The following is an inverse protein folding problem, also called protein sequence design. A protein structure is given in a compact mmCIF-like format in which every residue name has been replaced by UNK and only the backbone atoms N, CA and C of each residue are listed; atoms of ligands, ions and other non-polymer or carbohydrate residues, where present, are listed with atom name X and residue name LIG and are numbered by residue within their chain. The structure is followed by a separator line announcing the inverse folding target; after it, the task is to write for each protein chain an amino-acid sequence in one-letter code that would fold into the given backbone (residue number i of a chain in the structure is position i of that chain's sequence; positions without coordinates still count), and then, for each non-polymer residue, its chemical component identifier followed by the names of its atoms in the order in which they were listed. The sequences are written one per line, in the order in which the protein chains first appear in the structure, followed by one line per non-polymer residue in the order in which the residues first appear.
data_IF_270330895238
#
_entry.id   IF_270330895238
#
_cell.length_a   1.000
_cell.length_b   1.000
_cell.length_c   1.000
_cell.angle_alpha   90.00
_cell.angle_beta   90.00
_cell.angle_gamma   90.00
#
_symmetry.space_group_name_H-M   'P 1'
#
loop_
_entity.id
_entity.type
_entity.pdbx_description
1 polymer ?
#
# COMPACT_ATOMS: atom_id res chain seq x y z
N UNK A 1 -15.89 -6.38 23.91
CA UNK A 1 -16.89 -7.04 25.16
C UNK A 1 -17.93 -7.67 24.63
N UNK A 2 -19.03 -7.01 24.73
CA UNK A 2 -20.75 -6.86 24.93
C UNK A 2 -21.42 -8.69 23.49
N UNK A 3 -19.80 -9.33 22.72
CA UNK A 3 -20.28 -10.20 22.06
C UNK A 3 -19.68 -11.44 22.65
N UNK A 4 -18.84 -11.01 23.27
CA UNK A 4 -17.62 -12.34 23.93
C UNK A 4 -16.51 -12.38 22.91
N UNK A 5 -16.19 -10.84 22.39
CA UNK A 5 -14.48 -10.93 22.10
C UNK A 5 -13.81 -10.37 23.20
N UNK A 6 -12.52 -10.86 23.13
CA UNK A 6 -11.26 -9.95 24.30
C UNK A 6 -10.79 -9.06 23.06
N UNK A 7 -9.47 -8.34 24.05
CA UNK A 7 -8.50 -8.03 22.80
C UNK A 7 -7.50 -8.90 22.80
N UNK A 8 -6.58 -9.29 21.72
CA UNK A 8 -5.89 -10.24 21.59
C UNK A 8 -4.28 -9.28 21.61
N UNK A 9 -3.37 -10.05 21.97
CA UNK A 9 -2.09 -9.42 21.92
C UNK A 9 -1.45 -10.09 20.68
N UNK A 10 -2.19 -10.78 20.14
CA UNK A 10 -1.64 -11.82 18.49
C UNK A 10 -2.24 -10.95 17.60
N UNK A 11 -1.54 -9.69 17.44
CA UNK A 11 -2.23 -8.77 15.94
C UNK A 11 -1.39 -9.68 15.03
N UNK A 12 -2.54 -9.71 13.65
CA UNK A 12 -2.09 -10.03 12.17
C UNK A 12 -1.57 -8.53 11.75
N UNK A 13 -1.87 -7.60 11.66
CA UNK A 13 -1.71 -6.25 11.42
C UNK A 13 -1.17 -5.25 12.74
N UNK A 14 -0.54 -4.39 11.08
CA UNK A 14 0.23 -2.96 11.99
C UNK A 14 -0.91 -2.04 12.53
N UNK A 15 -0.86 -1.55 13.47
CA UNK A 15 -2.24 -1.08 14.51
C UNK A 15 -2.21 0.60 13.54
N UNK A 16 -1.07 1.24 13.32
CA UNK A 16 -0.53 2.35 12.79
C UNK A 16 -0.95 1.93 11.30
N UNK A 17 -1.81 2.98 10.78
CA UNK A 17 -2.16 3.39 9.77
C UNK A 17 -2.14 4.57 9.15
N UNK A 18 -2.37 5.68 7.50
CA UNK A 18 -2.71 6.54 7.45
C UNK A 18 -3.69 6.50 6.20
N UNK A 19 -4.80 7.38 6.45
CA UNK A 19 -6.03 7.62 5.35
C UNK A 19 -6.08 8.79 5.02
N UNK A 20 -5.99 8.48 4.04
CA UNK A 20 -6.35 9.79 3.19
C UNK A 20 -7.68 9.58 2.77
N UNK A 21 -8.43 10.64 3.06
CA UNK A 21 -10.01 11.48 2.65
C UNK A 21 -9.62 11.56 1.14
N UNK A 22 -10.14 10.88 0.14
CA UNK A 22 -10.09 11.05 -1.15
C UNK A 22 -11.40 12.14 -1.99
N UNK A 23 -12.66 11.91 -0.90
CA UNK A 23 -13.53 12.57 -1.48
C UNK A 23 -13.44 13.91 -1.88
N UNK A 24 -12.26 15.18 -1.26
CA UNK A 24 -12.08 15.96 -1.10
C UNK A 24 -11.50 16.44 -2.61
N UNK A 25 -11.84 17.80 -3.59
CA UNK A 25 -10.84 17.83 -4.43
C UNK A 25 -9.53 17.52 -4.86
N UNK A 26 -8.73 17.95 -5.82
CA UNK A 26 -7.59 17.78 -5.79
C UNK A 26 -6.49 18.51 -5.10
N UNK A 27 -7.12 19.69 -5.28
CA UNK A 27 -6.31 20.78 -4.86
C UNK A 27 -6.22 20.63 -3.44
N UNK A 28 -7.36 20.45 -2.80
CA UNK A 28 -7.26 20.54 -0.91
C UNK A 28 -6.24 19.34 -0.97
N UNK A 29 -6.53 18.07 -1.27
CA UNK A 29 -5.44 16.88 -1.11
C UNK A 29 -3.82 17.28 -1.26
N UNK A 30 -3.66 18.55 -2.42
CA UNK A 30 -2.36 19.03 -3.00
C UNK A 30 -1.87 19.32 -1.72
N UNK A 31 -2.88 20.70 -1.11
CA UNK A 31 -2.52 21.80 -0.16
C UNK A 31 -2.50 20.72 1.20
N UNK A 32 -2.91 19.77 1.27
CA UNK A 32 -2.02 19.10 2.83
C UNK A 32 -1.15 18.42 2.96
N UNK A 33 -0.20 18.25 1.55
CA UNK A 33 0.83 17.50 1.40
C UNK A 33 1.61 18.86 1.90
N UNK A 34 3.13 18.24 2.21
CA UNK A 34 4.24 19.35 2.53
C UNK A 34 4.60 20.29 1.26
N UNK A 35 5.26 21.25 1.71
CA UNK A 35 5.89 22.31 0.12
C UNK A 35 7.01 21.01 -0.29
N UNK A 36 7.65 20.38 0.02
CA UNK A 36 8.19 19.61 -0.62
C UNK A 36 7.75 18.39 -0.99
N UNK A 37 6.78 17.47 -0.88
CA UNK A 37 6.28 16.41 -1.66
C UNK A 37 5.22 17.00 -2.35
N UNK A 38 4.20 18.42 -2.14
CA UNK A 38 4.36 18.89 -3.16
C UNK A 38 4.51 19.35 -4.37
N UNK A 39 5.93 19.66 -4.31
CA UNK A 39 6.51 20.12 -5.66
C UNK A 39 7.43 18.75 -6.11
N UNK A 40 7.56 17.92 -5.34
CA UNK A 40 8.40 16.22 -5.77
C UNK A 40 6.48 15.58 -6.51
N UNK A 41 5.57 15.87 -6.40
CA UNK A 41 4.26 15.13 -7.16
C UNK A 41 4.66 16.03 -8.57
N UNK A 42 4.30 17.20 -8.82
CA UNK A 42 4.51 18.35 -9.60
C UNK A 42 5.57 18.22 -10.48
N UNK A 43 7.04 17.65 -9.78
CA UNK A 43 8.13 17.44 -10.96
C UNK A 43 7.83 15.66 -11.52
N UNK A 44 7.02 15.00 -11.28
CA UNK A 44 6.86 13.67 -11.31
C UNK A 44 5.78 13.72 -12.67
N UNK A 45 4.52 14.58 -12.45
CA UNK A 45 3.72 14.97 -14.02
C UNK A 45 4.47 15.42 -14.35
N UNK A 46 5.80 16.37 -14.14
CA UNK A 46 6.43 17.13 -15.67
C UNK A 46 7.31 16.18 -16.51
N UNK A 47 7.95 15.11 -15.71
CA UNK A 47 8.50 14.16 -16.11
C UNK A 47 8.62 13.60 -17.50
N UNK A 48 9.71 13.84 -18.57
CA UNK A 48 9.21 13.54 -20.20
C UNK A 48 9.25 12.27 -20.32
N UNK A 49 8.64 11.81 -21.06
CA UNK A 49 8.40 10.20 -21.58
C UNK A 49 7.93 9.28 -20.54
N UNK A 50 7.20 10.25 -19.54
CA UNK A 50 7.01 8.97 -18.60
C UNK A 50 5.37 9.59 -18.32
N UNK A 51 4.70 8.30 -18.22
CA UNK A 51 2.98 7.54 -18.12
C UNK A 51 2.59 7.09 -16.92
N UNK A 52 1.31 7.49 -16.35
CA UNK A 52 0.79 6.34 -15.00
C UNK A 52 -0.73 5.58 -15.41
N UNK A 53 -0.83 4.35 -15.06
CA UNK A 53 -1.57 3.68 -15.36
C UNK A 53 -1.39 2.22 -14.77
N UNK A 54 -2.89 1.45 -15.63
CA UNK A 54 -3.21 -0.02 -14.93
C UNK A 54 -1.85 -0.84 -15.46
N UNK A 55 -1.87 -1.45 -14.92
CA UNK A 55 -0.24 -2.98 -15.46
C UNK A 55 -1.72 -4.27 -15.81
N UNK A 56 -1.84 -4.62 -16.79
CA UNK A 56 -2.29 -5.35 -17.89
C UNK A 56 -1.59 -6.38 -18.20
N UNK A 57 -0.51 -5.93 -18.84
CA UNK A 57 -0.02 -6.68 -19.62
C UNK A 57 1.43 -7.70 -18.29
N UNK A 58 1.26 -9.05 -18.73
CA UNK A 58 2.07 -10.09 -17.80
C UNK A 58 3.92 -9.52 -18.18
N UNK A 59 4.33 -9.18 -19.61
CA UNK A 59 5.79 -8.27 -19.32
C UNK A 59 5.79 -6.92 -18.21
N UNK A 60 4.70 -6.49 -17.96
CA UNK A 60 4.69 -5.19 -17.28
C UNK A 60 5.08 -5.60 -15.81
N UNK A 61 3.99 -6.50 -15.46
CA UNK A 61 4.01 -7.84 -14.15
C UNK A 61 5.00 -8.63 -13.61
N UNK A 62 5.86 -8.73 -14.53
CA UNK A 62 7.27 -9.13 -14.60
C UNK A 62 8.55 -7.90 -14.24
N UNK A 63 7.81 -7.19 -14.70
CA UNK A 63 9.00 -5.82 -13.85
C UNK A 63 8.93 -5.29 -12.78
N UNK A 64 7.20 -5.26 -12.47
CA UNK A 64 6.39 -4.52 -10.79
C UNK A 64 7.46 -5.93 -10.01
N UNK A 65 7.46 -6.63 -10.26
CA UNK A 65 7.80 -7.96 -9.20
C UNK A 65 9.21 -8.32 -9.12
N UNK A 66 10.41 -7.81 -10.52
CA UNK A 66 11.57 -7.49 -9.85
C UNK A 66 11.65 -5.94 -8.91
N UNK A 67 10.84 -4.99 -9.60
CA UNK A 67 11.19 -3.94 -8.41
C UNK A 67 10.44 -4.46 -7.17
N UNK A 68 9.44 -4.96 -6.75
CA UNK A 68 9.12 -5.46 -5.51
C UNK A 68 10.21 -5.99 -5.17
N UNK A 69 11.00 -7.37 -5.32
CA UNK A 69 12.20 -7.90 -4.94
C UNK A 69 13.44 -6.90 -4.39
N UNK A 70 13.50 -5.93 -5.40
CA UNK A 70 14.54 -5.01 -5.41
C UNK A 70 14.16 -4.17 -4.37
N UNK A 71 13.12 -3.44 -4.12
CA UNK A 71 12.60 -3.01 -3.12
C UNK A 71 12.91 -3.45 -1.45
N UNK A 72 12.33 -4.76 -1.49
CA UNK A 72 12.67 -5.75 -0.61
C UNK A 72 13.84 -6.22 0.15
N UNK A 73 14.74 -6.44 -0.73
CA UNK A 73 16.37 -6.63 -0.19
C UNK A 73 16.65 -5.34 0.27
N UNK A 74 16.36 -4.31 -0.41
CA UNK A 74 17.07 -2.29 -0.01
C UNK A 74 16.20 -2.45 1.17
N UNK A 75 15.18 -2.65 2.11
CA UNK A 75 13.95 -2.38 3.41
C UNK A 75 14.17 -3.66 4.19
N UNK A 76 15.03 -4.69 4.03
CA UNK A 76 15.18 -6.16 4.53
C UNK A 76 13.92 -6.60 5.12
N UNK A 77 13.00 -6.76 3.87
CA UNK A 77 11.96 -7.75 4.30
C UNK A 77 11.77 -9.12 3.34
N UNK A 78 11.14 -9.80 3.51
CA UNK A 78 10.52 -10.71 3.01
C UNK A 78 9.49 -10.67 1.84
N UNK A 79 9.27 -10.94 0.83
CA UNK A 79 8.73 -11.42 -0.21
C UNK A 79 8.04 -12.29 -0.73
N UNK A 80 6.81 -12.80 -1.10
CA UNK A 80 5.88 -13.61 -1.22
C UNK A 80 6.29 -14.54 -2.48
N UNK A 81 6.29 -15.54 -2.94
CA UNK A 81 6.56 -16.02 -3.94
C UNK A 81 5.89 -15.42 -5.06
N UNK A 82 6.51 -14.92 -6.70
CA UNK A 82 5.68 -14.59 -7.78
C UNK A 82 4.19 -15.10 -7.87
N UNK A 83 4.03 -16.54 -7.76
CA UNK A 83 2.93 -16.92 -7.82
C UNK A 83 1.88 -16.47 -6.63
N UNK A 84 2.37 -16.47 -5.83
CA UNK A 84 1.03 -15.53 -4.43
C UNK A 84 0.64 -14.14 -5.25
N UNK A 85 1.81 -13.56 -5.44
CA UNK A 85 1.47 -12.01 -6.54
C UNK A 85 0.29 -12.32 -7.83
N UNK A 86 0.78 -13.74 -8.18
CA UNK A 86 -0.14 -13.69 -9.74
C UNK A 86 -1.96 -14.19 -8.96
N UNK A 87 -1.40 -14.95 -8.20
CA UNK A 87 -2.87 -15.82 -7.43
C UNK A 87 -3.43 -13.99 -6.59
N UNK A 88 -2.94 -13.20 -6.23
CA UNK A 88 -3.75 -12.01 -5.88
C UNK A 88 -3.98 -10.79 -6.85
N UNK A 89 -4.04 -11.14 -7.88
CA UNK A 89 -4.07 -10.12 -9.06
C UNK A 89 -5.89 -10.99 -10.08
N UNK A 90 -5.02 -12.60 -9.95
CA UNK A 90 -6.27 -13.58 -10.66
C UNK A 90 -7.79 -13.72 -9.87
N UNK A 91 -7.45 -13.56 -8.21
CA UNK A 91 -8.29 -14.24 -7.64
C UNK A 91 -9.20 -13.17 -7.30
N UNK A 92 -8.81 -12.13 -6.89
CA UNK A 92 -9.35 -10.55 -6.99
C UNK A 92 -10.01 -9.72 -8.02
N UNK A 93 -9.66 -10.07 -9.12
CA UNK A 93 -9.98 -9.44 -10.07
C UNK A 93 -10.04 -7.87 -9.80
N UNK A 94 -11.31 -7.20 -10.44
CA UNK A 94 -11.09 -5.96 -10.78
C UNK A 94 -11.09 -5.13 -9.10
N UNK A 95 -10.81 -6.26 -8.27
CA UNK A 95 -11.05 -5.46 -7.05
C UNK A 95 -8.87 -5.07 -6.67
N UNK A 96 -8.41 -5.75 -7.20
CA UNK A 96 -7.13 -6.09 -7.26
C UNK A 96 -6.67 -5.11 -8.18
N UNK A 97 -6.07 -3.46 -8.30
CA UNK A 97 -5.20 -2.55 -8.89
C UNK A 97 -4.11 -2.59 -9.27
N UNK A 98 -3.05 -2.95 -9.81
CA UNK A 98 -1.63 -2.39 -10.25
C UNK A 98 -1.35 -1.53 -10.73
N UNK A 99 -0.96 -0.51 -10.53
CA UNK A 99 -0.99 0.59 -11.14
C UNK A 99 0.63 0.97 -10.99
N UNK A 100 1.34 1.42 -12.24
CA UNK A 100 2.25 1.39 -12.80
C UNK A 100 3.02 2.85 -13.33
N UNK A 101 4.39 3.67 -12.91
CA UNK A 101 4.55 4.64 -13.69
C UNK A 101 5.87 4.23 -14.44
N UNK A 102 5.76 4.17 -15.90
CA UNK A 102 6.47 3.94 -16.76
C UNK A 102 7.30 5.03 -17.51
N UNK A 103 8.61 4.97 -17.63
CA UNK A 103 9.45 5.75 -18.73
C UNK A 103 9.98 5.19 -20.18
N UNK A 104 8.79 5.45 -20.79
CA UNK A 104 9.26 4.69 -22.28
C UNK A 104 8.44 3.39 -21.78
N UNK A 105 9.07 2.53 -21.93
CA UNK A 105 8.46 1.19 -22.27
C UNK A 105 8.65 0.33 -20.83
N UNK A 106 9.39 1.40 -19.65
CA UNK A 106 10.02 0.49 -18.96
C UNK A 106 9.44 0.79 -17.37
N UNK A 107 9.11 0.04 -16.46
CA UNK A 107 8.43 0.42 -15.29
C UNK A 107 9.25 0.70 -14.06
N UNK A 108 9.19 2.18 -13.65
CA UNK A 108 10.13 2.55 -12.96
C UNK A 108 9.59 2.73 -11.59
N UNK A 109 8.35 2.62 -11.42
CA UNK A 109 7.75 2.52 -10.28
C UNK A 109 6.16 2.05 -10.14
N UNK A 110 5.81 1.31 -9.25
CA UNK A 110 4.57 0.27 -8.81
C UNK A 110 3.96 0.60 -7.54
N UNK A 111 2.21 0.79 -7.55
CA UNK A 111 1.17 0.40 -6.13
C UNK A 111 0.65 -0.36 -6.41
N UNK A 112 0.02 -1.61 -5.58
CA UNK A 112 -0.79 -2.00 -5.82
C UNK A 112 -1.65 -2.39 -4.67
N UNK A 113 -2.80 -2.04 -5.12
CA UNK A 113 -4.07 -1.51 -4.45
C UNK A 113 -4.59 -3.16 -4.24
N UNK A 114 -5.51 -2.91 -3.25
CA UNK A 114 -6.92 -3.79 -2.81
C UNK A 114 -8.19 -3.02 -2.24
N UNK A 115 -9.09 -2.90 -3.45
CA UNK A 115 -10.21 -1.70 -2.94
C UNK A 115 -11.19 -2.85 -2.62
N UNK A 116 -11.95 -2.73 -1.42
CA UNK A 116 -12.68 -3.00 -1.06
C UNK A 116 -14.28 -2.16 -0.43
N UNK A 117 -15.00 -2.60 -0.93
CA UNK A 117 -16.20 -1.24 -0.54
C UNK A 117 -15.98 0.25 -0.90
N UNK A 118 -15.54 0.98 -0.02
CA UNK A 118 -15.16 2.48 -0.50
C UNK A 118 -13.59 3.02 0.27
N UNK A 119 -13.06 1.80 0.07
CA UNK A 119 -11.49 2.11 0.82
C UNK A 119 -10.46 1.25 -0.20
N UNK A 120 -9.55 1.76 -0.81
CA UNK A 120 -8.39 1.46 -1.45
C UNK A 120 -6.92 1.05 -0.29
N UNK A 121 -6.69 -0.30 -0.53
CA UNK A 121 -5.73 -0.21 0.72
C UNK A 121 -4.55 -0.60 -0.21
N UNK A 122 -3.45 -0.20 -0.27
CA UNK A 122 -2.02 -0.52 -0.33
C UNK A 122 -1.57 -1.88 0.57
N UNK A 123 -1.56 -2.42 -0.67
CA UNK A 123 -0.55 -4.14 -0.10
C UNK A 123 0.63 -3.81 -0.48
N UNK A 124 1.32 -3.31 -1.32
CA UNK A 124 2.73 -3.67 -2.14
C UNK A 124 2.93 -2.00 -2.90
N UNK A 125 4.14 -1.75 -2.64
CA UNK A 125 4.85 -0.59 -3.52
C UNK A 125 6.33 -0.72 -3.81
N UNK A 126 6.90 -0.33 -4.60
CA UNK A 126 8.45 -0.11 -5.34
C UNK A 126 8.49 1.21 -5.92
N UNK A 127 9.68 1.63 -6.20
CA UNK A 127 10.38 2.71 -6.64
C UNK A 127 11.76 2.09 -7.36
N UNK A 128 12.07 2.12 -8.58
CA UNK A 128 13.54 1.49 -9.17
C UNK A 128 14.64 2.76 -8.94
N UNK A 129 15.21 2.51 -8.79
CA UNK A 129 16.57 3.65 -8.88
C UNK A 129 16.57 5.13 -9.82
N UNK A 130 15.97 4.63 -10.96
CA UNK A 130 15.50 5.94 -12.10
C UNK A 130 14.16 6.20 -11.64
N UNK A 131 13.36 5.58 -10.97
CA UNK A 131 12.06 5.89 -10.44
C UNK A 131 12.28 7.35 -9.84
N UNK A 132 13.75 6.48 -8.65
CA UNK A 132 13.65 7.90 -7.25
C UNK A 132 14.26 9.03 -7.68
N UNK A 133 15.15 9.00 -8.75
CA UNK A 133 15.45 10.41 -9.12
C UNK A 133 14.42 10.97 -9.94
N UNK A 134 13.51 10.52 -10.95
CA UNK A 134 12.43 11.26 -11.08
C UNK A 134 11.47 11.53 -10.20
N UNK A 135 11.64 11.06 -8.83
CA UNK A 135 10.37 11.37 -7.82
C UNK A 135 9.46 10.75 -8.30
N UNK A 136 8.94 10.05 -9.25
CA UNK A 136 7.63 9.09 -9.85
C UNK A 136 7.22 8.66 -8.39
N UNK A 137 7.36 8.22 -7.63
CA UNK A 137 6.73 7.51 -6.41
C UNK A 137 5.97 8.32 -5.72
N UNK A 138 6.03 9.77 -6.08
CA UNK A 138 5.19 10.72 -5.75
C UNK A 138 3.99 11.14 -6.19
N UNK A 139 3.88 11.31 -8.07
CA UNK A 139 3.26 11.76 -8.83
C UNK A 139 2.59 10.04 -8.93
N UNK A 140 3.20 8.83 -9.02
CA UNK A 140 1.93 7.74 -8.87
C UNK A 140 1.27 7.54 -7.56
N UNK A 141 1.89 7.98 -6.25
CA UNK A 141 0.64 7.66 -5.32
C UNK A 141 -0.68 8.87 -5.43
N UNK A 142 -0.21 10.14 -6.02
CA UNK A 142 -1.00 10.70 -6.03
C UNK A 142 -2.23 10.52 -7.35
N UNK A 143 -1.34 10.48 -8.30
CA UNK A 143 -2.56 9.42 -9.44
C UNK A 143 -3.06 8.55 -8.76
N UNK A 144 -2.68 7.54 -8.27
CA UNK A 144 -3.85 5.87 -7.88
C UNK A 144 -4.57 6.83 -6.97
N UNK A 145 -4.57 7.92 -5.72
CA UNK A 145 -5.50 8.22 -4.94
C UNK A 145 -6.55 8.88 -6.17
N UNK A 146 -6.53 9.75 -7.18
CA UNK A 146 -7.48 10.15 -7.88
C UNK A 146 -7.87 9.24 -8.50
N UNK A 147 -7.17 7.85 -9.43
CA UNK A 147 -7.59 7.48 -10.08
C UNK A 147 -8.74 6.20 -9.66
N UNK A 148 -8.83 5.63 -7.85
CA UNK A 148 -9.64 5.43 -7.64
C UNK A 148 -10.75 5.94 -6.45
N UNK A 149 -10.68 7.54 -6.72
CA UNK A 149 -11.31 8.58 -6.67
C UNK A 149 -12.50 8.56 -7.77
N UNK A 150 -12.08 8.35 -8.80
CA UNK A 150 -13.08 8.02 -9.60
C UNK A 150 -13.70 7.31 -10.38
N UNK A 151 -13.69 6.09 -9.47
CA UNK A 151 -14.72 4.75 -9.44
C UNK A 151 -15.09 5.00 -7.61
N UNK A 152 -15.71 5.74 -6.98
CA UNK A 152 -15.97 6.20 -6.20
C UNK A 152 -15.84 5.95 -5.11
N UNK A 153 -14.09 5.44 -4.73
CA UNK A 153 -13.83 5.15 -3.34
C UNK A 153 -13.63 6.61 -2.50
N UNK A 154 -13.45 6.53 -1.59
CA UNK A 154 -13.93 7.48 -0.60
C UNK A 154 -12.52 8.10 0.43
N UNK A 155 -11.76 6.48 0.64
CA UNK A 155 -10.36 5.97 1.42
C UNK A 155 -9.64 6.17 0.67
N UNK A 156 -8.51 6.22 1.03
CA UNK A 156 -6.94 5.51 0.83
C UNK A 156 -6.35 5.27 1.92
N UNK A 157 -6.07 3.73 2.05
CA UNK A 157 -5.66 3.87 3.61
C UNK A 157 -3.71 3.46 2.55
N UNK A 158 -2.66 3.73 3.30
CA UNK A 158 -1.04 3.83 2.81
C UNK A 158 -1.02 2.31 3.75
N UNK A 159 -1.70 1.49 3.96
CA UNK A 159 -1.35 0.76 5.07
C UNK A 159 -0.41 0.64 6.04
N UNK A 160 -0.87 -0.27 7.19
CA UNK A 160 0.84 -0.42 8.25
C UNK A 160 1.54 0.58 8.12
N UNK A 161 2.14 0.96 9.18
CA UNK A 161 3.46 2.61 9.69
C UNK A 161 4.36 1.27 10.51
N UNK A 162 5.22 1.67 9.85
CA UNK A 162 6.82 1.51 11.19
C UNK A 162 7.16 2.03 11.31
N UNK A 163 8.21 2.12 12.12
CA UNK A 163 9.63 2.96 12.07
C UNK A 163 10.81 2.76 11.11
N UNK A 164 10.24 3.01 9.69
CA UNK A 164 11.14 2.28 8.61
C UNK A 164 10.90 3.52 7.37
N UNK A 165 11.95 3.80 6.81
CA UNK A 165 11.88 4.58 5.72
C UNK A 165 11.00 4.37 5.08
N UNK A 166 10.09 3.39 4.65
CA UNK A 166 9.04 3.55 4.13
C UNK A 166 7.68 3.94 4.50
N UNK A 167 7.52 4.01 5.93
CA UNK A 167 6.58 4.47 6.52
C UNK A 167 6.78 6.14 6.63
N UNK A 168 8.00 6.59 6.60
CA UNK A 168 8.39 8.10 6.26
C UNK A 168 8.34 8.47 5.31
N UNK A 169 8.14 7.84 4.18
CA UNK A 169 7.58 8.33 3.26
C UNK A 169 6.18 8.11 2.97
N UNK A 170 5.21 7.22 3.77
CA UNK A 170 4.12 7.48 3.50
C UNK A 170 3.48 8.47 4.32
N UNK A 171 4.08 8.99 5.53
CA UNK A 171 4.09 10.29 6.53
C UNK A 171 3.75 11.30 5.81
N UNK A 172 4.30 11.67 4.72
CA UNK A 172 4.58 12.77 3.71
C UNK A 172 3.52 12.77 3.20
N UNK A 173 2.38 12.28 2.75
CA UNK A 173 1.22 12.76 2.30
C UNK A 173 0.18 12.73 2.90
N UNK A 174 0.08 12.98 4.38
CA UNK A 174 -0.62 13.25 5.47
C UNK A 174 -0.34 14.17 6.70
N UNK A 175 -1.10 14.72 7.76
CA UNK A 175 -0.58 15.26 8.54
C UNK A 175 -0.57 14.71 10.05
N UNK A 176 -1.48 13.57 9.65
CA UNK A 176 -2.33 12.52 11.04
C UNK A 176 -1.68 11.14 11.11
N UNK A 177 -1.72 10.08 11.82
CA UNK A 177 -1.67 8.81 11.78
C UNK A 177 -3.18 8.65 11.98
N UNK A 178 -3.44 7.01 12.00
CA UNK A 178 -4.92 6.58 12.46
C UNK A 178 -4.30 5.53 12.92
N UNK A 179 -5.63 5.56 14.39
CA UNK A 179 -4.77 3.70 14.84
C UNK A 179 -6.32 2.66 14.35
N UNK A 180 -5.98 1.58 14.34
CA UNK A 180 -6.60 0.63 14.01
C UNK A 180 -7.63 0.43 15.49
N UNK A 181 -8.87 -0.10 15.66
CA UNK A 181 -8.93 -0.45 16.38
C UNK A 181 -8.43 -1.94 17.47
N UNK A 182 -7.51 -2.20 16.50
CA UNK A 182 -6.45 -3.50 17.20
C UNK A 182 -7.43 -4.77 17.22
N UNK A 183 -7.07 -5.94 17.39
CA UNK A 183 -7.44 -7.33 16.84
C UNK A 183 -8.10 -7.96 17.95
N UNK A 184 -9.14 -9.10 17.85
CA UNK A 184 -9.92 -9.68 19.19
C UNK A 184 -10.25 -10.67 18.37
N UNK A 185 -10.12 -11.51 19.85
CA UNK A 185 -10.41 -12.63 19.80
C UNK A 185 -11.52 -12.93 20.32
N UNK A 186 -12.52 -13.99 19.61
CA UNK A 186 -13.47 -14.71 20.12
C UNK A 186 -13.45 -16.47 20.28
N UNK A 187 -12.83 -16.89 21.45
CA UNK A 187 -13.27 -18.18 21.50
C UNK A 187 -14.39 -18.74 21.00
N UNK A 188 -14.48 -19.60 20.15
CA UNK A 188 -15.56 -20.41 19.76
C UNK A 188 -15.47 -22.24 20.05
N UNK A 189 -14.38 -22.39 20.52
CA UNK A 189 -13.91 -23.81 21.37
C UNK A 189 -13.18 -24.30 22.56
N UNK A 190 -13.02 -24.89 23.26
CA UNK A 190 -12.21 -25.06 24.32
C UNK A 190 -10.71 -25.15 24.28
N UNK A 191 -10.09 -25.42 22.95
CA UNK A 191 -9.04 -25.78 22.70
C UNK A 191 -8.06 -23.96 22.01
N UNK A 192 -9.62 -23.12 21.61
CA UNK A 192 -9.09 -21.85 21.74
C UNK A 192 -8.05 -21.44 22.51
N UNK A 193 -7.96 -21.07 23.70
CA UNK A 193 -6.91 -21.19 24.74
C UNK A 193 -5.36 -21.64 24.29
N UNK A 194 -5.31 -22.98 23.93
CA UNK A 194 -3.63 -23.66 24.04
C UNK A 194 -3.41 -23.10 22.33
N UNK A 195 -4.24 -22.98 21.59
CA UNK A 195 -3.61 -22.46 20.52
C UNK A 195 -3.49 -20.87 20.92
N UNK A 196 -4.26 -19.94 20.68
CA UNK A 196 -3.60 -18.53 21.27
C UNK A 196 -2.42 -18.85 22.28
N UNK A 197 -2.02 -19.78 23.17
CA UNK A 197 -0.99 -19.48 23.83
C UNK A 197 0.34 -19.81 22.76
N UNK A 198 -0.10 -20.52 21.85
CA UNK A 198 1.03 -21.49 20.73
C UNK A 198 1.48 -21.00 19.54
N UNK A 199 0.78 -19.82 19.75
CA UNK A 199 0.67 -18.96 18.03
C UNK A 199 1.71 -18.26 18.29
N UNK A 200 2.42 -17.24 19.36
CA UNK A 200 3.16 -16.58 19.72
C UNK A 200 4.80 -17.19 19.10
N UNK A 201 4.68 -18.57 20.25
CA UNK A 201 5.97 -19.23 19.91
C UNK A 201 5.79 -19.93 18.25
N UNK A 202 5.49 -20.11 17.65
CA UNK A 202 5.23 -20.62 16.06
C UNK A 202 5.13 -19.06 15.40
N UNK A 203 5.14 -18.10 15.41
CA UNK A 203 5.71 -16.90 14.96
C UNK A 203 7.12 -16.09 14.91
N UNK A 204 7.75 -16.62 16.72
CA UNK A 204 9.02 -15.94 16.81
C UNK A 204 9.91 -17.03 16.45
N UNK A 205 9.69 -17.65 14.97
CA UNK A 205 10.87 -18.46 15.05
C UNK A 205 10.72 -18.16 12.75
#
# INVERSE_FOLDING_TARGET
EAAGYVRSDNTGLIPRTLIVDVTRDEDTIMKELSSSTRQNVRKSFKAENVRFGLVTEQADLDQVLAINKETAKRANFAVHSDLYHEQIRDFMGPASQLIAAWEGDEVVAFVWLVVSGKTAFELYGGVSPRGMKLRLNYGLKFWAMTHVKAQGVERYDFNGLLNDGISDFKRQFAKHEDMLVGTYDKSLSPMFPVFATALPLVRST
#
